data_IF_004972962480
#
_entry.id   IF_004972962480
#
_cell.length_a   1.000
_cell.length_b   1.000
_cell.length_c   1.000
_cell.angle_alpha   90.00
_cell.angle_beta   90.00
_cell.angle_gamma   90.00
#
_symmetry.space_group_name_H-M   'P 1'
#
loop_
_entity.id
_entity.type
_entity.pdbx_description
1 polymer ?
#
# COMPACT_ATOMS: atom_id res chain seq x y z
N UNK A 1 0.38 13.28 24.10
CA UNK A 1 -0.67 11.76 24.70
C UNK A 1 -1.17 11.04 23.58
N UNK A 2 -1.38 9.43 24.19
CA UNK A 2 -1.83 9.03 23.21
C UNK A 2 -3.34 9.17 22.81
N UNK A 3 -3.74 9.51 21.49
CA UNK A 3 -5.17 9.82 20.97
C UNK A 3 -4.89 8.69 20.06
N UNK A 4 -6.68 8.07 20.00
CA UNK A 4 -7.38 7.03 18.71
C UNK A 4 -8.64 7.55 18.72
N UNK A 5 -9.50 7.05 17.46
CA UNK A 5 -10.71 6.86 17.09
C UNK A 5 -10.64 5.76 15.92
N UNK A 6 -11.94 5.01 16.13
CA UNK A 6 -12.51 4.13 15.48
C UNK A 6 -13.59 4.59 14.13
N UNK A 7 -13.29 4.23 12.99
CA UNK A 7 -14.56 4.08 12.10
C UNK A 7 -14.69 3.14 11.25
N UNK A 8 -16.09 2.85 11.38
CA UNK A 8 -16.85 1.82 11.00
C UNK A 8 -16.73 1.90 9.37
N UNK A 9 -16.45 1.12 8.19
CA UNK A 9 -16.39 0.82 6.75
C UNK A 9 -17.45 -0.18 6.45
N UNK A 10 -17.97 -0.32 5.29
CA UNK A 10 -18.63 -1.56 4.58
C UNK A 10 -18.33 -3.19 5.09
N UNK A 11 -17.17 -3.57 5.21
CA UNK A 11 -16.34 -4.57 5.03
C UNK A 11 -14.85 -4.68 5.76
N UNK A 12 -14.61 -3.40 6.83
CA UNK A 12 -13.44 -3.33 7.69
C UNK A 12 -13.61 -1.88 8.59
N UNK A 13 -12.93 -2.11 9.59
CA UNK A 13 -12.91 -1.41 10.69
C UNK A 13 -11.69 -0.29 10.71
N UNK A 14 -11.85 0.81 10.49
CA UNK A 14 -10.61 1.59 10.79
C UNK A 14 -9.92 1.98 11.71
N UNK A 15 -9.32 2.07 12.60
CA UNK A 15 -8.50 2.70 13.41
C UNK A 15 -7.41 3.89 13.08
N UNK A 16 -7.76 4.57 13.00
CA UNK A 16 -6.71 6.05 13.15
C UNK A 16 -6.23 5.99 14.59
N UNK A 17 -4.76 6.35 14.87
CA UNK A 17 -4.17 6.86 16.07
C UNK A 17 -2.69 7.57 16.21
N UNK A 18 -2.90 8.07 16.94
CA UNK A 18 -0.96 9.07 17.48
C UNK A 18 -1.26 9.42 18.22
N UNK A 19 -0.08 10.10 18.31
CA UNK A 19 0.43 10.83 19.58
C UNK A 19 0.92 11.94 19.44
N UNK A 20 -0.27 12.81 20.52
CA UNK A 20 0.13 14.51 20.62
C UNK A 20 1.73 14.69 21.28
N UNK A 21 2.10 15.49 20.49
CA UNK A 21 3.85 15.90 21.13
C UNK A 21 3.79 16.83 22.48
N UNK A 22 2.70 17.14 22.15
CA UNK A 22 2.22 18.30 23.35
C UNK A 22 1.08 18.63 23.53
N UNK A 23 0.44 18.88 25.03
CA UNK A 23 -0.75 19.08 25.33
C UNK A 23 -0.47 19.82 26.57
N UNK A 24 -1.27 21.29 26.76
CA UNK A 24 -1.81 22.06 27.36
C UNK A 24 -2.93 22.25 27.80
N UNK A 25 -3.04 21.56 29.30
CA UNK A 25 -4.05 20.60 30.10
C UNK A 25 -5.36 19.97 28.81
N UNK A 26 -6.27 20.70 28.57
CA UNK A 26 -7.30 20.33 27.48
C UNK A 26 -7.67 21.22 26.48
N UNK A 27 -7.05 22.28 26.62
CA UNK A 27 -6.89 23.38 25.92
C UNK A 27 -6.16 23.55 24.41
N UNK A 28 -4.77 23.06 24.79
CA UNK A 28 -4.47 23.20 23.01
C UNK A 28 -3.62 21.99 23.53
N UNK A 29 -3.89 21.50 21.69
CA UNK A 29 -2.64 20.74 21.51
C UNK A 29 -2.22 21.05 20.41
N UNK A 30 -0.73 20.78 20.44
CA UNK A 30 0.42 21.21 19.88
C UNK A 30 1.18 20.15 19.04
N UNK A 31 1.63 20.40 17.73
CA UNK A 31 2.35 19.34 17.33
C UNK A 31 3.87 20.44 16.85
N UNK A 32 4.58 19.67 17.06
CA UNK A 32 5.99 20.37 17.01
C UNK A 32 6.83 19.65 15.94
N UNK A 33 7.73 20.71 15.02
CA UNK A 33 7.93 20.63 13.75
C UNK A 33 9.34 21.01 13.84
N UNK A 34 10.65 20.59 13.75
CA UNK A 34 12.01 21.16 13.85
C UNK A 34 12.30 21.37 11.90
N UNK A 35 13.24 22.33 11.86
CA UNK A 35 13.23 22.66 10.51
C UNK A 35 15.33 23.70 10.54
N UNK A 36 15.54 23.55 9.57
CA UNK A 36 16.87 24.00 9.23
C UNK A 36 17.08 25.50 8.59
N UNK A 37 15.88 25.49 7.84
CA UNK A 37 15.59 26.69 7.20
C UNK A 37 14.69 27.89 8.30
N UNK A 38 14.27 29.13 7.71
CA UNK A 38 13.23 29.64 8.07
C UNK A 38 11.74 29.30 7.87
N UNK A 39 10.92 28.83 9.09
CA UNK A 39 9.53 28.88 8.93
C UNK A 39 9.13 29.56 8.19
N UNK A 40 7.95 28.63 7.27
CA UNK A 40 7.30 29.30 6.61
C UNK A 40 6.50 30.05 6.98
N UNK A 41 5.69 31.08 6.26
CA UNK A 41 4.63 32.24 6.24
C UNK A 41 3.35 31.70 6.97
N UNK A 42 3.16 30.90 6.58
CA UNK A 42 2.15 29.61 7.44
C UNK A 42 2.34 28.35 7.47
N UNK A 43 1.48 27.92 8.80
CA UNK A 43 2.04 26.30 8.95
C UNK A 43 1.53 25.46 7.43
N UNK A 44 2.66 24.24 7.36
CA UNK A 44 2.51 23.57 6.14
C UNK A 44 1.02 22.40 6.17
N UNK A 45 0.36 22.75 5.22
CA UNK A 45 -1.68 21.99 5.15
C UNK A 45 -1.10 20.50 6.07
N UNK A 46 0.00 19.86 5.63
CA UNK A 46 0.15 18.06 6.53
C UNK A 46 0.25 18.80 7.76
N UNK A 47 0.87 19.33 8.18
CA UNK A 47 1.30 19.90 9.55
C UNK A 47 -0.61 19.93 10.35
N UNK A 48 -1.15 20.66 9.65
CA UNK A 48 -2.32 21.14 10.09
C UNK A 48 -3.08 19.79 10.24
N UNK A 49 -3.45 19.42 8.94
CA UNK A 49 -4.33 17.84 8.78
C UNK A 49 -3.93 16.87 10.03
N UNK A 50 -2.51 16.81 10.31
CA UNK A 50 -1.73 15.85 11.43
C UNK A 50 -2.19 16.14 13.10
N UNK A 51 -2.41 17.35 13.31
CA UNK A 51 -2.60 17.98 14.55
C UNK A 51 -4.09 18.22 14.61
N UNK A 52 -4.99 18.40 13.28
CA UNK A 52 -6.17 18.88 13.07
C UNK A 52 -7.06 17.43 14.05
N UNK A 53 -6.42 16.05 13.06
CA UNK A 53 -6.91 14.60 13.53
C UNK A 53 -6.72 14.35 15.11
N UNK A 54 -5.56 14.92 15.52
CA UNK A 54 -5.12 14.58 17.11
C UNK A 54 -5.75 15.36 17.89
N UNK A 55 -6.30 16.64 17.35
CA UNK A 55 -7.32 17.30 18.66
C UNK A 55 -8.95 16.66 18.00
N UNK A 56 -9.17 16.51 16.97
CA UNK A 56 -10.63 15.76 16.72
C UNK A 56 -10.75 14.68 17.99
N UNK A 57 -9.66 13.76 17.65
CA UNK A 57 -9.90 12.53 18.32
C UNK A 57 -9.51 12.55 19.81
N UNK A 58 -9.14 13.97 20.45
CA UNK A 58 -8.78 14.25 21.38
C UNK A 58 -10.29 14.59 22.29
N UNK A 59 -10.99 15.50 21.23
CA UNK A 59 -12.17 15.78 21.80
C UNK A 59 -13.53 15.01 21.93
N UNK A 60 -13.71 13.88 21.23
CA UNK A 60 -14.47 13.09 20.41
C UNK A 60 -14.19 12.02 22.30
N UNK A 61 -13.46 12.27 22.41
CA UNK A 61 -12.34 11.07 24.11
C UNK A 61 -12.93 11.95 25.20
N UNK A 62 -12.64 13.24 25.11
CA UNK A 62 -13.13 13.94 26.35
C UNK A 62 -14.19 14.63 26.63
N UNK A 63 -15.17 14.90 25.62
CA UNK A 63 -16.40 15.63 25.48
C UNK A 63 -16.22 17.10 25.14
N UNK A 64 -15.25 17.55 24.35
CA UNK A 64 -15.23 18.76 24.23
C UNK A 64 -15.68 19.35 22.77
N UNK A 65 -16.11 20.26 22.99
CA UNK A 65 -16.35 21.40 22.06
C UNK A 65 -16.02 22.31 20.89
N UNK A 66 -14.96 22.45 21.90
CA UNK A 66 -14.14 23.42 20.75
C UNK A 66 -12.22 23.43 21.16
N UNK A 67 -11.17 23.74 20.85
CA UNK A 67 -10.08 23.22 21.27
C UNK A 67 -9.47 24.23 19.90
N UNK A 68 -7.97 24.74 21.11
CA UNK A 68 -6.43 25.22 19.73
C UNK A 68 -6.20 24.30 19.18
N UNK A 69 -5.43 23.96 18.54
CA UNK A 69 -4.34 23.58 17.56
C UNK A 69 -3.13 24.71 17.06
N UNK A 70 -2.22 24.22 17.37
CA UNK A 70 -0.78 24.88 17.24
C UNK A 70 0.06 24.04 16.76
N UNK A 71 0.61 24.68 15.85
CA UNK A 71 2.09 23.82 15.25
C UNK A 71 2.91 25.14 15.62
N UNK A 72 3.99 24.31 16.47
CA UNK A 72 5.50 24.96 16.46
C UNK A 72 6.62 24.40 15.50
N UNK A 73 7.17 25.41 15.09
CA UNK A 73 8.66 25.34 13.74
C UNK A 73 9.54 25.75 15.14
N UNK A 74 10.61 24.96 15.00
CA UNK A 74 11.53 25.30 16.12
C UNK A 74 13.04 25.40 14.82
N UNK A 75 13.84 26.08 14.65
CA UNK A 75 15.05 26.30 13.82
C UNK A 75 16.16 25.87 14.41
N UNK A 76 16.36 24.68 14.22
CA UNK A 76 17.48 24.29 14.87
C UNK A 76 18.59 25.05 14.66
N UNK A 77 18.81 25.72 13.70
CA UNK A 77 20.12 26.75 13.45
C UNK A 77 20.74 28.14 13.97
N UNK A 78 19.04 28.32 14.10
CA UNK A 78 19.13 29.70 15.10
C UNK A 78 18.71 29.63 16.34
N UNK A 79 17.55 28.62 17.02
CA UNK A 79 17.03 28.56 17.80
C UNK A 79 15.85 29.41 18.01
N UNK A 80 15.31 29.73 16.62
CA UNK A 80 14.22 30.61 16.58
C UNK A 80 12.73 29.48 17.04
N UNK A 81 11.92 30.06 17.27
CA UNK A 81 10.42 29.32 17.32
C UNK A 81 9.53 30.38 17.19
N UNK A 82 8.99 29.83 16.13
CA UNK A 82 7.70 30.34 15.20
C UNK A 82 6.13 29.40 15.50
N UNK A 83 5.23 30.04 15.74
CA UNK A 83 4.11 29.31 16.16
C UNK A 83 3.08 29.90 15.63
N UNK A 84 2.00 28.92 15.17
CA UNK A 84 0.93 29.22 14.33
C UNK A 84 -0.45 28.35 15.25
N UNK A 85 -1.88 29.32 15.52
CA UNK A 85 -2.53 28.65 16.61
C UNK A 85 -3.74 29.21 15.13
N UNK A 86 -4.79 27.81 15.45
CA UNK A 86 -6.33 28.01 15.22
C UNK A 86 -6.96 27.62 16.46
N UNK A 87 -8.05 28.00 16.97
CA UNK A 87 -9.01 28.14 17.72
C UNK A 87 -10.39 27.26 16.76
N UNK A 88 -10.57 26.04 16.84
CA UNK A 88 -11.77 24.98 16.34
C UNK A 88 -12.24 24.64 16.99
N UNK A 89 -13.97 24.54 16.23
CA UNK A 89 -14.55 23.76 17.07
C UNK A 89 -14.77 22.31 16.93
N UNK A 90 -15.58 21.27 17.71
CA UNK A 90 -15.59 20.04 17.06
C UNK A 90 -16.10 19.45 16.05
N UNK A 91 -16.82 20.63 15.50
CA UNK A 91 -17.87 20.03 14.35
C UNK A 91 -17.09 20.64 12.82
N UNK A 92 -16.10 21.67 12.85
CA UNK A 92 -15.19 21.64 11.77
C UNK A 92 -14.05 20.72 11.43
N UNK A 93 -13.11 19.76 13.22
CA UNK A 93 -12.50 19.25 13.31
C UNK A 93 -13.09 17.69 12.53
N UNK A 94 -14.20 17.61 12.99
CA UNK A 94 -15.37 16.46 12.45
C UNK A 94 -15.20 16.89 10.78
N UNK A 95 -15.78 17.42 10.31
CA UNK A 95 -15.68 17.54 9.00
C UNK A 95 -13.88 17.42 8.16
N UNK A 96 -12.73 18.16 8.92
CA UNK A 96 -12.28 17.81 8.14
C UNK A 96 -11.52 16.74 8.27
N UNK A 97 -11.37 15.73 9.78
CA UNK A 97 -11.21 14.10 9.78
C UNK A 97 -11.52 13.46 9.47
N UNK A 98 -12.77 13.63 8.46
CA UNK A 98 -13.91 12.62 8.07
C UNK A 98 -13.87 13.01 6.58
N UNK A 99 -13.07 14.14 6.07
CA UNK A 99 -12.74 14.38 4.46
C UNK A 99 -11.32 13.67 4.94
N UNK A 100 -10.49 13.53 5.31
CA UNK A 100 -9.44 12.14 5.07
C UNK A 100 -10.02 10.96 5.32
N UNK A 101 -10.50 10.74 6.46
CA UNK A 101 -10.86 8.78 6.58
C UNK A 101 -11.79 8.70 5.66
N UNK A 102 -13.30 9.33 5.02
CA UNK A 102 -13.32 8.86 4.05
C UNK A 102 -13.16 8.49 3.05
N UNK A 103 -12.50 9.07 1.71
CA UNK A 103 -11.92 8.57 0.45
C UNK A 103 -10.88 7.29 1.63
N UNK A 104 -10.17 7.19 1.98
CA UNK A 104 -9.02 6.32 2.58
C UNK A 104 -10.51 5.01 2.69
N UNK A 105 -10.93 4.83 3.49
CA UNK A 105 -12.07 4.20 4.08
C UNK A 105 -12.67 3.46 2.96
N UNK A 106 -12.95 3.82 2.36
CA UNK A 106 -13.61 3.79 0.68
C UNK A 106 -12.82 2.72 0.21
N UNK A 107 -11.50 3.73 -0.17
CA UNK A 107 -10.32 3.11 -0.76
C UNK A 107 -10.11 1.56 -0.18
N UNK A 108 -10.35 1.28 0.90
CA UNK A 108 -9.74 0.33 2.14
C UNK A 108 -10.74 -0.89 1.46
N UNK A 109 -12.13 -0.20 2.09
CA UNK A 109 -13.25 -1.42 1.34
C UNK A 109 -13.33 -1.91 -0.21
N UNK A 110 -13.20 -1.40 -0.89
CA UNK A 110 -12.74 -1.51 -2.75
C UNK A 110 -11.89 -2.87 -2.83
N UNK A 111 -10.58 -2.40 -1.94
CA UNK A 111 -9.63 -3.48 -1.70
C UNK A 111 -9.88 -4.69 -1.52
N UNK A 112 -10.56 -4.88 0.05
CA UNK A 112 -11.23 -5.86 0.56
C UNK A 112 -12.37 -6.60 0.19
N UNK A 113 -13.39 -5.63 -0.81
CA UNK A 113 -14.03 -6.52 -1.72
C UNK A 113 -13.23 -7.64 -2.66
N UNK A 114 -12.22 -6.70 -3.61
CA UNK A 114 -11.43 -7.24 -4.62
C UNK A 114 -10.67 -8.46 -4.24
N UNK A 115 -10.24 -8.41 -2.82
CA UNK A 115 -9.29 -9.44 -2.12
C UNK A 115 -10.15 -10.72 -2.00
N UNK A 116 -11.37 -10.50 -1.43
CA UNK A 116 -12.46 -11.69 -1.12
C UNK A 116 -12.58 -11.98 -2.53
N UNK A 117 -13.38 -10.99 -3.76
CA UNK A 117 -13.21 -11.92 -5.20
C UNK A 117 -12.26 -12.62 -5.53
N UNK A 118 -10.96 -12.30 -5.25
CA UNK A 118 -9.87 -13.03 -6.03
C UNK A 118 -9.83 -14.31 -4.96
N UNK A 119 -9.93 -14.41 -3.55
CA UNK A 119 -9.81 -15.08 -2.54
C UNK A 119 -10.92 -16.28 -3.57
N UNK A 120 -11.92 -16.26 -3.26
CA UNK A 120 -13.00 -17.00 -3.84
C UNK A 120 -12.76 -17.98 -5.34
N UNK A 121 -12.38 -16.69 -6.23
CA UNK A 121 -11.88 -17.53 -7.64
C UNK A 121 -10.32 -18.29 -7.60
N UNK A 122 -9.71 -17.89 -6.63
CA UNK A 122 -8.42 -18.86 -6.46
C UNK A 122 -8.93 -20.43 -5.71
N UNK A 123 -9.79 -20.32 -4.83
CA UNK A 123 -10.06 -21.38 -4.01
C UNK A 123 -10.86 -22.74 -5.46
N UNK A 124 -11.18 -21.77 -5.82
CA UNK A 124 -12.60 -22.70 -6.75
C UNK A 124 -11.11 -22.78 -8.03
N UNK A 125 -10.10 -22.74 -8.48
CA UNK A 125 -8.90 -22.49 -9.36
C UNK A 125 -8.81 -24.31 -9.60
N UNK A 126 -9.03 -24.58 -10.73
CA UNK A 126 -8.43 -25.84 -11.06
C UNK A 126 -7.30 -26.35 -11.57
N UNK A 127 -6.54 -26.95 -12.04
CA UNK A 127 -4.82 -27.35 -12.34
C UNK A 127 -5.02 -27.42 -14.03
N UNK A 128 -5.09 -26.21 -15.21
CA UNK A 128 -4.86 -26.23 -16.23
C UNK A 128 -5.25 -27.27 -17.50
N UNK A 129 -4.02 -28.23 -16.79
CA UNK A 129 -3.44 -29.59 -17.26
C UNK A 129 -4.91 -30.83 -17.00
N UNK A 130 -5.18 -31.91 -17.98
CA UNK A 130 -5.54 -33.03 -17.05
C UNK A 130 -5.00 -33.90 -16.24
N UNK A 131 -3.06 -33.71 -16.87
CA UNK A 131 -2.58 -34.33 -16.09
C UNK A 131 -1.45 -33.66 -15.29
N UNK A 132 -1.04 -33.66 -14.09
CA UNK A 132 0.55 -33.37 -13.95
C UNK A 132 1.64 -34.29 -14.83
N UNK A 133 2.73 -33.47 -14.96
CA UNK A 133 4.39 -34.01 -15.11
C UNK A 133 4.40 -34.95 -14.05
N UNK A 134 5.65 -35.98 -14.58
CA UNK A 134 5.93 -36.74 -13.30
C UNK A 134 6.94 -35.74 -12.20
N UNK A 135 6.28 -36.00 -11.09
CA UNK A 135 7.26 -35.24 -9.85
C UNK A 135 6.51 -33.68 -9.95
N UNK A 136 5.69 -33.36 -10.55
CA UNK A 136 4.81 -32.13 -10.61
C UNK A 136 4.06 -32.25 -9.62
N UNK A 137 3.11 -32.72 -9.32
CA UNK A 137 2.41 -33.12 -8.61
C UNK A 137 2.81 -33.06 -6.75
N UNK A 138 3.67 -33.79 -6.67
CA UNK A 138 4.17 -33.97 -5.68
C UNK A 138 5.06 -32.42 -4.87
N UNK A 139 5.79 -31.81 -5.83
CA UNK A 139 6.29 -30.65 -5.95
C UNK A 139 5.30 -29.60 -5.15
N UNK A 140 4.34 -29.49 -6.22
CA UNK A 140 2.94 -28.36 -6.17
C UNK A 140 2.52 -28.87 -4.40
N UNK A 141 1.51 -29.76 -4.11
CA UNK A 141 1.84 -30.39 -3.07
C UNK A 141 2.81 -30.12 -1.98
N UNK A 142 4.18 -30.43 -2.25
CA UNK A 142 4.94 -29.75 -0.24
C UNK A 142 4.74 -28.36 -0.79
N UNK A 143 5.06 -27.51 -1.50
CA UNK A 143 5.18 -26.00 -1.78
C UNK A 143 3.17 -25.41 -0.72
N UNK A 144 2.40 -26.03 -0.87
CA UNK A 144 1.20 -26.22 -0.70
C UNK A 144 1.28 -25.73 1.19
N UNK A 145 1.73 -27.46 1.15
CA UNK A 145 1.85 -27.20 2.49
C UNK A 145 3.05 -26.50 3.10
N UNK A 146 4.24 -26.02 2.38
CA UNK A 146 5.16 -25.52 2.96
C UNK A 146 4.05 -23.30 3.43
N UNK A 147 3.63 -23.33 2.47
CA UNK A 147 2.54 -22.04 2.39
C UNK A 147 1.32 -22.12 3.55
N UNK A 148 1.05 -23.19 3.65
CA UNK A 148 0.13 -23.74 4.87
C UNK A 148 0.77 -23.11 6.24
N UNK A 149 1.87 -23.91 6.11
CA UNK A 149 2.71 -24.05 7.41
C UNK A 149 3.85 -22.62 7.99
N UNK A 150 3.52 -22.18 7.11
CA UNK A 150 4.32 -20.71 7.38
C UNK A 150 5.81 -21.05 7.14
N UNK A 151 6.18 -22.12 6.39
CA UNK A 151 8.01 -22.71 6.28
C UNK A 151 8.81 -22.44 5.23
N UNK A 152 10.11 -22.78 5.19
CA UNK A 152 10.84 -22.53 3.85
C UNK A 152 10.95 -23.96 3.13
N UNK A 153 10.67 -24.15 1.72
CA UNK A 153 11.16 -25.35 1.05
C UNK A 153 12.60 -24.81 0.40
N UNK A 154 13.40 -25.53 0.37
CA UNK A 154 14.49 -25.77 -0.64
C UNK A 154 13.97 -26.63 -1.57
N UNK A 155 13.92 -26.62 -3.24
CA UNK A 155 13.02 -27.81 -3.72
C UNK A 155 14.36 -27.72 -5.17
N UNK A 156 14.55 -28.64 -5.12
CA UNK A 156 15.69 -29.28 -6.64
C UNK A 156 14.80 -29.74 -7.29
N UNK A 157 14.37 -29.48 -8.66
CA UNK A 157 13.63 -30.33 -9.72
C UNK A 157 14.10 -30.11 -11.24
N UNK A 158 14.04 -30.99 -11.89
CA UNK A 158 14.84 -31.38 -13.41
C UNK A 158 14.27 -30.24 -14.17
N UNK A 159 14.78 -30.00 -15.35
CA UNK A 159 14.23 -29.11 -16.32
C UNK A 159 13.17 -29.56 -16.84
N UNK A 160 12.16 -28.90 -17.53
CA UNK A 160 10.95 -29.36 -18.27
C UNK A 160 9.68 -29.96 -16.98
N UNK A 161 10.25 -29.97 -16.04
CA UNK A 161 9.07 -31.17 -14.79
C UNK A 161 7.98 -29.60 -15.15
N UNK A 162 8.24 -28.91 -15.38
CA UNK A 162 7.05 -28.05 -15.26
C UNK A 162 6.75 -26.94 -13.93
N UNK A 163 7.98 -26.65 -13.38
CA UNK A 163 8.77 -25.81 -11.83
C UNK A 163 7.58 -24.72 -11.98
N UNK A 164 7.71 -23.89 -12.86
CA UNK A 164 6.63 -22.72 -12.75
C UNK A 164 5.32 -22.92 -12.58
N UNK A 165 5.04 -23.56 -13.14
CA UNK A 165 3.46 -24.19 -12.63
C UNK A 165 2.96 -24.71 -11.22
N UNK A 166 3.80 -25.58 -10.99
CA UNK A 166 4.16 -26.17 -9.67
C UNK A 166 4.09 -25.32 -8.91
N UNK A 167 5.19 -24.17 -8.76
CA UNK A 167 5.06 -23.28 -7.38
C UNK A 167 3.92 -22.34 -7.55
N UNK A 168 3.66 -21.55 -8.88
CA UNK A 168 2.50 -20.26 -9.51
C UNK A 168 1.19 -21.35 -8.31
N UNK A 169 0.57 -22.16 -9.32
CA UNK A 169 -0.70 -23.25 -9.22
C UNK A 169 -1.15 -22.96 -7.34
N UNK A 170 -0.17 -24.18 -6.57
CA UNK A 170 -0.16 -24.24 -5.17
C UNK A 170 -0.67 -22.21 -4.64
N UNK A 171 0.54 -21.65 -5.17
CA UNK A 171 0.62 -20.67 -3.84
C UNK A 171 -0.85 -19.32 -4.77
N UNK A 172 -1.32 -19.76 -5.59
CA UNK A 172 -2.81 -19.06 -5.64
C UNK A 172 -3.64 -19.70 -5.03
N UNK A 173 -3.76 -21.37 -5.06
CA UNK A 173 -4.59 -21.84 -4.03
C UNK A 173 -4.13 -21.05 -2.64
N UNK A 174 -2.84 -21.07 -2.14
CA UNK A 174 -2.85 -20.62 -1.10
C UNK A 174 -3.47 -19.31 -0.56
N UNK A 175 -3.81 -18.32 -1.49
CA UNK A 175 -4.71 -17.11 -1.81
C UNK A 175 -6.67 -17.91 -1.41
N UNK A 176 -6.61 -18.25 -1.93
CA UNK A 176 -8.21 -19.08 -2.06
C UNK A 176 -8.37 -19.65 -0.83
N UNK A 177 -7.14 -20.13 -0.18
CA UNK A 177 -7.85 -20.93 1.09
C UNK A 177 -7.34 -19.60 2.61
N UNK A 178 -6.90 -18.33 1.68
CA UNK A 178 -6.29 -17.15 2.90
C UNK A 178 -4.90 -17.50 4.35
N UNK A 179 -4.11 -18.41 3.43
CA UNK A 179 -3.21 -18.44 3.79
C UNK A 179 -2.13 -17.36 3.14
N UNK A 180 -1.99 -16.91 2.18
CA UNK A 180 -1.35 -15.59 1.38
C UNK A 180 -2.35 -14.51 1.03
N UNK A 181 -2.03 -13.70 1.26
CA UNK A 181 -2.60 -12.34 0.38
C UNK A 181 -1.72 -11.95 -0.68
N UNK A 182 -0.55 -11.86 -1.23
CA UNK A 182 0.47 -11.88 -1.98
C UNK A 182 1.38 -12.99 -2.94
N UNK A 183 2.01 -13.05 -3.66
CA UNK A 183 2.94 -13.84 -4.19
C UNK A 183 3.79 -13.03 -5.01
N UNK A 184 5.34 -12.83 -4.33
CA UNK A 184 6.64 -12.50 -4.73
C UNK A 184 7.13 -13.51 -5.54
N UNK A 185 7.10 -13.43 -7.01
CA UNK A 185 7.64 -14.40 -7.86
C UNK A 185 9.13 -14.06 -8.44
N UNK A 186 10.19 -14.22 -7.84
CA UNK A 186 12.05 -13.33 -7.43
C UNK A 186 12.36 -14.86 -9.44
N UNK A 187 13.08 -13.54 -9.47
CA UNK A 187 13.69 -14.41 -10.88
C UNK A 187 14.91 -13.41 -11.55
N UNK A 188 16.27 -14.38 -11.42
CA UNK A 188 17.42 -13.38 -12.03
C UNK A 188 16.86 -13.33 -13.63
N UNK A 189 16.57 -14.16 -14.43
CA UNK A 189 16.39 -14.15 -15.96
C UNK A 189 15.18 -13.56 -16.43
N UNK A 190 15.09 -12.84 -17.28
CA UNK A 190 13.79 -12.60 -18.28
C UNK A 190 12.93 -13.60 -18.53
N UNK A 191 13.76 -14.45 -18.84
CA UNK A 191 12.61 -16.13 -19.43
C UNK A 191 12.20 -16.57 -18.35
N UNK A 192 13.04 -16.37 -17.22
CA UNK A 192 12.13 -17.23 -16.07
C UNK A 192 10.70 -16.11 -15.58
N UNK A 193 10.77 -14.89 -16.10
CA UNK A 193 9.51 -14.06 -15.64
C UNK A 193 8.38 -14.62 -16.53
N UNK A 194 8.87 -14.20 -18.09
CA UNK A 194 7.69 -15.07 -19.21
C UNK A 194 7.29 -15.90 -18.97
N UNK A 195 8.28 -16.93 -18.51
CA UNK A 195 7.80 -18.37 -18.06
C UNK A 195 6.19 -18.31 -17.15
N UNK A 196 6.70 -17.52 -16.06
CA UNK A 196 5.71 -16.85 -15.11
C UNK A 196 4.68 -16.55 -15.62
N UNK A 197 4.46 -15.25 -16.38
CA UNK A 197 3.12 -14.79 -17.01
C UNK A 197 2.54 -15.57 -17.98
N UNK A 198 3.46 -16.90 -18.80
CA UNK A 198 3.10 -17.51 -19.14
C UNK A 198 1.82 -18.99 -18.72
N UNK A 199 2.64 -19.34 -17.87
CA UNK A 199 2.08 -19.88 -16.38
C UNK A 199 0.52 -19.29 -16.00
N UNK A 200 0.59 -18.12 -15.52
CA UNK A 200 -0.61 -17.45 -15.77
C UNK A 200 -1.70 -17.23 -16.54
N UNK A 201 -1.33 -17.08 -17.74
CA UNK A 201 -1.72 -17.17 -18.99
C UNK A 201 -2.60 -18.60 -19.31
N UNK A 202 -2.38 -19.60 -18.79
CA UNK A 202 -2.75 -20.77 -19.12
C UNK A 202 -4.30 -21.25 -18.11
N UNK A 203 -4.04 -20.27 -17.11
CA UNK A 203 -5.27 -19.83 -15.93
C UNK A 203 -6.78 -19.36 -16.38
N UNK A 204 -7.87 -19.21 -15.67
CA UNK A 204 -8.64 -18.89 -16.62
C UNK A 204 -8.27 -17.64 -16.48
N UNK A 205 -9.55 -16.06 -17.30
CA UNK A 205 -9.30 -14.86 -16.48
C UNK A 205 -10.21 -15.22 -15.22
N UNK A 206 -9.42 -14.32 -14.21
CA UNK A 206 -9.95 -13.92 -13.04
C UNK A 206 -9.84 -12.38 -12.49
N UNK A 207 -10.13 -11.71 -11.45
CA UNK A 207 -10.40 -10.82 -10.69
C UNK A 207 -8.49 -10.25 -10.24
N UNK A 208 -7.78 -11.39 -10.12
CA UNK A 208 -6.26 -11.60 -10.45
C UNK A 208 -5.49 -10.72 -11.11
N UNK A 209 -4.63 -9.74 -9.81
CA UNK A 209 -3.78 -8.55 -10.72
C UNK A 209 -2.45 -9.32 -10.09
N UNK A 210 -1.53 -9.39 -11.64
CA UNK A 210 -0.18 -9.50 -11.40
C UNK A 210 0.53 -8.48 -12.64
N UNK A 211 1.53 -7.83 -12.15
CA UNK A 211 2.54 -6.96 -12.08
C UNK A 211 4.07 -7.41 -12.32
N UNK A 212 4.79 -7.48 -13.77
CA UNK A 212 5.71 -7.21 -13.89
C UNK A 212 7.21 -6.27 -13.30
N UNK A 213 7.75 -6.61 -12.25
CA UNK A 213 9.03 -5.07 -12.03
C UNK A 213 9.89 -5.39 -12.22
N UNK A 214 10.76 -4.57 -13.22
CA UNK A 214 11.87 -4.32 -13.65
C UNK A 214 12.51 -3.30 -13.07
N UNK A 215 14.19 -3.68 -13.19
CA UNK A 215 14.78 -2.91 -12.19
C UNK A 215 14.75 -0.78 -13.84
N UNK A 216 14.82 -0.06 -12.79
CA UNK A 216 14.58 0.91 -13.27
C UNK A 216 15.81 1.48 -14.46
N UNK A 217 16.82 0.88 -14.55
CA UNK A 217 17.78 0.91 -15.47
C UNK A 217 17.32 0.05 -17.09
N UNK A 218 16.98 -0.71 -16.71
CA UNK A 218 16.01 -1.40 -17.99
C UNK A 218 14.89 -1.17 -18.17
N UNK A 219 14.21 0.00 -17.54
CA UNK A 219 12.72 0.53 -18.18
C UNK A 219 13.06 1.51 -18.78
N UNK A 220 14.47 2.18 -18.68
CA UNK A 220 14.07 3.81 -18.44
C UNK A 220 14.42 3.70 -20.67
N UNK A 221 13.62 5.31 -20.85
CA UNK A 221 13.45 5.29 -22.59
C UNK A 221 14.90 6.36 -22.46
N UNK A 222 15.59 6.58 -21.88
CA UNK A 222 17.22 7.36 -21.95
C UNK A 222 18.26 6.71 -22.09
N UNK A 223 19.26 6.87 -22.80
CA UNK A 223 20.45 6.13 -23.33
C UNK A 223 21.51 6.55 -21.73
N UNK A 224 21.05 7.67 -21.22
CA UNK A 224 22.06 8.35 -20.07
C UNK A 224 20.77 8.28 -18.29
N UNK A 225 21.51 8.12 -17.55
CA UNK A 225 20.68 8.35 -16.45
C UNK A 225 20.21 9.58 -15.71
N UNK A 226 19.56 10.36 -16.35
CA UNK A 226 19.09 11.88 -16.57
C UNK A 226 18.08 12.25 -15.07
N UNK A 227 17.71 10.90 -14.66
CA UNK A 227 17.49 10.93 -12.47
C UNK A 227 18.32 11.21 -12.07
N UNK A 228 19.85 11.57 -12.11
CA UNK A 228 20.97 11.79 -10.93
C UNK A 228 21.12 13.33 -11.19
N UNK A 229 20.84 13.80 -11.94
CA UNK A 229 20.84 14.97 -12.64
C UNK A 229 19.23 16.23 -12.34
N UNK A 230 18.21 15.34 -11.72
CA UNK A 230 17.07 16.08 -11.07
C UNK A 230 16.12 16.62 -12.27
N UNK A 231 16.62 15.99 -13.72
CA UNK A 231 16.20 16.90 -14.89
C UNK A 231 15.33 15.67 -15.45
N UNK A 232 14.87 14.65 -15.40
CA UNK A 232 14.62 13.91 -15.98
C UNK A 232 12.80 14.15 -16.09
N UNK A 233 11.96 14.42 -17.01
CA UNK A 233 10.42 14.81 -17.38
C UNK A 233 9.68 13.41 -16.42
N UNK A 234 10.11 12.22 -16.44
CA UNK A 234 9.35 11.12 -15.86
C UNK A 234 9.59 11.70 -13.71
N UNK A 235 10.49 11.86 -13.91
CA UNK A 235 11.09 11.77 -12.38
C UNK A 235 10.12 13.49 -11.65
N UNK A 236 10.21 14.72 -12.50
CA UNK A 236 9.43 15.36 -12.00
C UNK A 236 8.31 15.24 -12.00
N UNK A 237 7.66 15.68 -10.75
CA UNK A 237 5.81 15.77 -10.37
C UNK A 237 5.46 13.76 -10.95
N UNK A 238 6.26 12.61 -10.43
CA UNK A 238 6.12 11.54 -10.41
C UNK A 238 4.74 11.33 -9.60
N UNK A 239 4.73 11.14 -8.12
CA UNK A 239 4.21 11.48 -7.51
C UNK A 239 3.05 12.02 -7.27
N UNK A 240 2.24 12.65 -8.28
CA UNK A 240 1.54 13.63 -8.61
C UNK A 240 1.12 13.38 -9.35
N UNK A 241 1.45 12.28 -10.52
CA UNK A 241 0.61 11.36 -11.90
C UNK A 241 0.56 10.10 -11.03
N UNK A 242 0.98 9.86 -9.84
CA UNK A 242 0.65 8.13 -9.72
C UNK A 242 -0.60 7.66 -9.36
N UNK A 243 -1.23 8.63 -8.46
CA UNK A 243 -2.90 8.12 -8.40
C UNK A 243 -3.46 8.08 -10.13
N UNK A 244 -3.21 9.13 -10.45
CA UNK A 244 -3.89 8.75 -11.56
C UNK A 244 -3.21 7.87 -12.79
N UNK A 245 -2.21 7.37 -12.80
CA UNK A 245 -1.58 6.34 -13.30
C UNK A 245 -2.19 4.76 -12.81
N UNK A 246 -2.18 4.47 -11.81
CA UNK A 246 -2.77 3.79 -10.40
C UNK A 246 -4.17 3.47 -10.98
N UNK A 247 -5.16 4.33 -11.29
CA UNK A 247 -6.24 4.57 -11.29
C UNK A 247 -6.87 3.89 -13.13
N UNK A 248 -6.06 4.69 -13.78
CA UNK A 248 -6.18 4.26 -15.12
C UNK A 248 -5.83 2.38 -15.29
N UNK A 249 -4.04 1.93 -14.50
CA UNK A 249 -3.93 0.50 -14.63
C UNK A 249 -4.87 -0.21 -13.64
N UNK A 250 -5.81 -0.24 -12.56
CA UNK A 250 -7.01 -0.87 -12.52
C UNK A 250 -7.74 -0.72 -12.71
N UNK A 251 -8.13 0.35 -13.93
CA UNK A 251 -9.44 -0.14 -15.25
C UNK A 251 -8.63 -1.11 -16.05
N UNK A 252 -7.45 -1.63 -16.49
CA UNK A 252 -7.27 -2.77 -17.78
C UNK A 252 -7.35 -4.14 -16.65
N UNK A 253 -7.52 -4.98 -17.51
CA UNK A 253 -7.55 -6.68 -17.21
C UNK A 253 -6.45 -6.62 -16.36
N UNK A 254 -6.36 -7.65 -15.34
CA UNK A 254 -5.74 -8.03 -14.78
C UNK A 254 -3.88 -8.27 -14.85
N UNK A 255 -3.25 -8.22 -16.07
CA UNK A 255 -1.80 -8.38 -15.80
C UNK A 255 -1.20 -7.41 -16.85
N UNK A 256 -0.20 -7.09 -15.97
CA UNK A 256 0.52 -6.30 -16.57
C UNK A 256 2.35 -6.56 -16.64
N UNK A 257 2.76 -6.30 -18.19
CA UNK A 257 3.64 -6.97 -18.32
C UNK A 257 4.20 -5.32 -18.93
N UNK A 258 5.78 -5.55 -19.31
CA UNK A 258 6.04 -4.21 -20.02
C UNK A 258 5.64 -3.74 -21.78
N UNK A 259 4.75 -4.83 -22.27
CA UNK A 259 4.19 -4.66 -23.77
C UNK A 259 3.25 -4.30 -23.59
N UNK A 260 2.06 -4.91 -22.03
CA UNK A 260 1.13 -4.37 -21.81
C UNK A 260 0.34 -2.62 -21.06
N UNK A 261 1.55 -2.21 -20.90
CA UNK A 261 1.82 -0.39 -20.64
C UNK A 261 2.15 -0.14 -21.90
#
# INVERSE_FOLDING_TARGET
APVSFTVEGERIVLTVYGRIDRLYGLSVVEEIKTTLDAAPEDALPLHWAQAECYAFMLCEKEGLSHIDVRITYLNLSSGEVTRFTRSLTHTVLAERFYGYVRPYLAHLDELAAHRAEVALQMKALAFPFAQYRAGQRELAAEIFRTIRDKKMLLAQAPTGTGKTLAALFPALKGIGEGFVERIFYLTARTTARRAAFGALGLLPDSALRAIALYAREKGCIHDAPLCRTGTCPRQIGYYDRLPQALAAAKALPGRFDREAV
#
